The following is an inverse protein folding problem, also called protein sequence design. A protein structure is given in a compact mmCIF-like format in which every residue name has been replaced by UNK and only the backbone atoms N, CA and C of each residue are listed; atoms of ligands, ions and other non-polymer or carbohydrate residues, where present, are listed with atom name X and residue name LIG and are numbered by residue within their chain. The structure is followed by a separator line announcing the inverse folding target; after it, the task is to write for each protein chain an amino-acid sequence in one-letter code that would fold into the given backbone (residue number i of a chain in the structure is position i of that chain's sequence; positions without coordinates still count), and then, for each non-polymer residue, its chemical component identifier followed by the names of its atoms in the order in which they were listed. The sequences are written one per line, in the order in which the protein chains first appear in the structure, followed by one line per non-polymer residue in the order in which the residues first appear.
data_IF_881062610590
#
_entry.id   IF_881062610590
#
_cell.length_a   1.000
_cell.length_b   1.000
_cell.length_c   1.000
_cell.angle_alpha   90.00
_cell.angle_beta   90.00
_cell.angle_gamma   90.00
#
_symmetry.space_group_name_H-M   'P 1'
#
loop_
_entity.id
_entity.type
_entity.pdbx_description
1 polymer ?
#
# COMPACT_ATOMS: atom_id res chain seq x y z
N UNK A 1 -11.66 -5.42 2.30
CA UNK A 1 -13.04 -3.92 3.16
C UNK A 1 -12.62 -3.49 4.25
N UNK A 2 -11.97 -2.20 4.27
CA UNK A 2 -11.27 -1.74 5.31
C UNK A 2 -11.56 -0.03 5.51
N UNK A 3 -11.80 0.34 6.83
CA UNK A 3 -12.89 1.21 7.00
C UNK A 3 -12.37 2.01 8.16
N UNK A 4 -11.59 3.26 8.09
CA UNK A 4 -11.43 4.55 8.86
C UNK A 4 -12.23 5.43 9.07
N UNK A 5 -12.93 5.74 10.45
CA UNK A 5 -13.64 7.11 10.48
C UNK A 5 -13.26 8.19 11.46
N UNK A 6 -12.73 9.43 11.32
CA UNK A 6 -12.77 10.24 12.45
C UNK A 6 -13.72 11.73 12.40
N UNK A 7 -14.32 11.71 13.66
CA UNK A 7 -15.27 13.12 14.11
C UNK A 7 -14.80 13.96 14.57
N UNK A 8 -14.63 14.88 14.32
CA UNK A 8 -14.48 15.93 14.95
C UNK A 8 -15.05 16.87 15.43
N UNK A 9 -15.13 17.70 16.40
CA UNK A 9 -16.37 19.05 16.59
C UNK A 9 -15.30 19.30 17.69
N UNK A 10 -15.40 20.85 17.89
CA UNK A 10 -15.73 21.79 18.90
C UNK A 10 -14.77 20.90 20.31
N UNK A 11 -15.47 20.27 20.81
CA UNK A 11 -15.31 19.40 22.22
C UNK A 11 -14.43 18.29 21.87
N UNK A 12 -14.08 17.08 20.88
CA UNK A 12 -14.18 16.00 20.79
C UNK A 12 -13.52 15.80 19.38
N UNK A 13 -12.28 14.51 19.47
CA UNK A 13 -12.23 13.96 18.77
C UNK A 13 -12.32 12.32 18.83
N UNK A 14 -13.54 12.00 17.60
CA UNK A 14 -13.57 10.21 17.90
C UNK A 14 -13.06 9.81 16.68
N UNK A 15 -12.17 8.32 17.35
CA UNK A 15 -11.80 7.80 16.16
C UNK A 15 -12.34 6.07 16.07
N UNK A 16 -12.47 5.77 15.01
CA UNK A 16 -13.16 4.18 15.06
C UNK A 16 -12.45 3.65 13.67
N UNK A 17 -12.25 2.07 13.62
CA UNK A 17 -11.44 1.77 12.48
C UNK A 17 -12.26 0.03 12.62
N UNK A 18 -12.31 -0.39 11.44
CA UNK A 18 -12.72 -2.26 11.53
C UNK A 18 -11.63 -2.79 11.89
N UNK A 19 -11.59 -4.17 12.33
CA UNK A 19 -10.80 -4.97 12.60
C UNK A 19 -10.37 -6.22 11.86
N UNK A 20 -11.03 -6.07 10.36
CA UNK A 20 -10.76 -7.04 9.36
C UNK A 20 -9.74 -6.92 8.79
N UNK A 21 -8.92 -8.31 8.46
CA UNK A 21 -8.05 -8.08 7.44
C UNK A 21 -7.79 -9.42 7.04
N UNK A 22 -7.93 -8.74 5.67
CA UNK A 22 -7.70 -10.40 4.44
C UNK A 22 -6.29 -10.68 3.91
N UNK A 23 -5.57 -12.14 4.58
CA UNK A 23 -4.73 -12.64 3.96
C UNK A 23 -4.85 -13.23 3.09
N UNK A 24 -4.49 -13.48 1.82
CA UNK A 24 -4.64 -14.07 0.34
C UNK A 24 -3.42 -14.58 0.20
N UNK A 25 -3.29 -15.81 0.17
CA UNK A 25 -1.91 -16.38 -0.02
C UNK A 25 -2.47 -17.55 -1.10
N UNK A 26 -1.53 -17.94 -1.88
CA UNK A 26 -1.89 -18.84 -3.09
C UNK A 26 -3.49 -19.29 -3.34
N UNK A 27 -4.05 -18.61 -3.39
CA UNK A 27 -5.80 -18.50 -3.65
C UNK A 27 -6.57 -18.68 -2.79
N UNK A 28 -6.12 -18.45 -1.44
CA UNK A 28 -6.90 -19.12 -0.10
C UNK A 28 -7.00 -17.70 0.72
N UNK A 29 -8.29 -17.53 0.32
CA UNK A 29 -8.71 -16.02 1.46
C UNK A 29 -9.13 -16.18 2.86
N UNK A 30 -7.72 -16.14 4.06
CA UNK A 30 -8.27 -16.12 5.43
C UNK A 30 -8.55 -14.81 6.14
N UNK A 31 -9.73 -14.58 6.41
CA UNK A 31 -10.06 -13.28 6.80
C UNK A 31 -9.58 -13.23 8.30
N UNK A 32 -8.92 -12.65 9.29
CA UNK A 32 -8.62 -12.45 10.53
C UNK A 32 -9.30 -11.47 11.33
N UNK A 33 -9.94 -11.51 12.42
CA UNK A 33 -11.12 -10.58 13.12
C UNK A 33 -10.02 -9.83 13.88
N UNK A 34 -8.78 -9.91 14.03
CA UNK A 34 -8.34 -9.73 15.20
C UNK A 34 -6.71 -8.77 14.83
N UNK A 35 -6.83 -7.87 14.17
CA UNK A 35 -5.63 -7.46 13.93
C UNK A 35 -6.37 -5.71 13.92
N UNK A 36 -5.93 -5.17 15.25
CA UNK A 36 -6.02 -3.78 15.80
C UNK A 36 -5.45 -2.57 14.42
N UNK A 37 -6.77 -1.85 14.14
CA UNK A 37 -6.37 -0.98 12.99
C UNK A 37 -6.58 0.32 13.20
N UNK A 38 -6.34 1.09 14.72
CA UNK A 38 -6.24 2.26 15.72
C UNK A 38 -5.45 2.07 16.82
N UNK A 39 -4.45 2.54 17.05
CA UNK A 39 -3.39 2.77 17.72
C UNK A 39 -3.08 3.71 18.42
N UNK A 40 -2.81 3.79 19.93
CA UNK A 40 -2.41 5.03 20.49
C UNK A 40 -0.29 5.09 19.92
N UNK A 41 0.15 6.03 19.81
CA UNK A 41 1.22 6.28 19.38
C UNK A 41 1.97 7.59 20.32
N UNK A 42 1.35 7.70 21.35
CA UNK A 42 2.41 8.30 22.23
C UNK A 42 1.40 7.63 23.95
N UNK A 43 2.02 7.75 24.78
CA UNK A 43 1.74 7.36 26.42
C UNK A 43 1.69 8.51 27.03
N UNK A 44 1.56 9.97 26.85
CA UNK A 44 1.52 10.81 27.49
C UNK A 44 0.23 11.93 26.50
N UNK A 45 0.56 11.47 25.37
CA UNK A 45 -0.39 12.52 24.70
C UNK A 45 -1.43 11.92 24.01
N UNK A 46 -2.62 12.74 23.49
CA UNK A 46 -3.71 12.03 23.34
C UNK A 46 -3.74 11.76 21.46
N UNK A 47 -2.82 11.21 21.28
CA UNK A 47 -2.23 10.75 19.76
C UNK A 47 -2.59 9.34 19.46
N UNK A 48 -3.49 9.52 18.22
CA UNK A 48 -3.63 8.20 17.91
C UNK A 48 -3.45 8.08 16.24
N UNK A 49 -3.27 6.44 15.89
CA UNK A 49 -3.03 6.33 14.37
C UNK A 49 -3.79 5.47 13.68
N UNK A 50 -4.19 5.66 12.77
CA UNK A 50 -4.84 4.84 12.03
C UNK A 50 -4.38 3.80 10.72
N UNK A 51 -3.99 2.49 10.26
CA UNK A 51 -3.68 2.24 9.32
C UNK A 51 -4.85 1.62 7.92
N UNK A 52 -4.94 2.00 7.19
CA UNK A 52 -5.50 1.56 5.97
C UNK A 52 -4.02 1.00 5.13
N UNK A 53 -4.96 -0.82 5.00
CA UNK A 53 -4.59 -1.32 3.72
C UNK A 53 -3.58 -2.39 4.24
N UNK A 54 -2.55 -2.42 3.84
CA UNK A 54 -1.50 -3.32 4.04
C UNK A 54 -1.31 -2.91 5.66
N UNK A 55 -1.80 -4.61 6.89
CA UNK A 55 -1.53 -4.41 7.87
C UNK A 55 0.35 -4.98 8.53
N UNK A 56 1.24 -4.90 7.48
CA UNK A 56 2.49 -4.35 7.39
C UNK A 56 3.33 -3.76 6.76
N UNK A 57 4.08 -3.28 7.23
CA UNK A 57 4.98 -2.44 6.57
C UNK A 57 6.32 -3.07 6.27
N UNK A 58 6.98 -3.15 5.34
CA UNK A 58 8.03 -3.78 4.98
C UNK A 58 8.57 -5.00 5.65
N UNK A 59 7.05 -5.63 5.98
CA UNK A 59 6.88 -7.66 6.57
C UNK A 59 6.84 -7.34 7.82
N UNK A 60 7.06 -6.07 8.66
CA UNK A 60 6.89 -6.06 10.27
C UNK A 60 5.05 -5.54 10.40
N UNK A 61 4.64 -5.82 11.23
CA UNK A 61 3.43 -5.49 11.58
C UNK A 61 3.38 -4.24 12.18
N UNK A 62 2.56 -3.22 11.90
CA UNK A 62 2.36 -2.03 12.02
C UNK A 62 1.93 -1.82 14.00
N UNK A 63 1.79 -2.89 14.50
CA UNK A 63 1.70 -2.84 15.65
C UNK A 63 2.90 -2.78 16.57
N UNK A 64 3.54 -4.15 15.73
CA UNK A 64 4.77 -3.50 16.74
C UNK A 64 5.98 -2.32 16.06
N UNK A 65 5.86 -2.03 14.88
CA UNK A 65 6.54 -0.43 14.72
C UNK A 65 6.36 0.36 15.61
N UNK A 66 5.11 0.83 15.76
CA UNK A 66 3.96 1.80 16.81
C UNK A 66 4.38 1.26 18.18
N UNK A 67 4.39 0.36 18.50
CA UNK A 67 4.92 -0.18 19.66
C UNK A 67 6.41 0.87 20.25
N UNK A 68 7.21 0.01 19.12
CA UNK A 68 8.62 0.24 19.11
C UNK A 68 8.71 1.81 18.91
N UNK A 69 8.02 2.41 18.32
CA UNK A 69 8.39 3.51 18.04
C UNK A 69 7.66 4.60 19.38
N UNK A 70 7.16 4.74 20.00
CA UNK A 70 6.56 4.96 21.43
C UNK A 70 7.17 4.07 22.15
N UNK A 71 7.93 2.83 21.75
CA UNK A 71 9.08 3.01 23.45
C UNK A 71 10.41 3.17 23.59
N UNK A 72 10.96 4.36 22.28
CA UNK A 72 11.83 4.86 22.16
C UNK A 72 12.28 5.95 22.50
N UNK A 73 11.18 6.70 22.72
CA UNK A 73 11.07 7.74 23.36
C UNK A 73 9.47 8.22 24.42
N UNK A 74 9.12 7.63 25.12
CA UNK A 74 7.97 7.33 26.25
C UNK A 74 7.58 8.92 26.14
N UNK A 75 8.19 10.35 25.90
CA UNK A 75 7.70 11.25 26.42
C UNK A 75 7.81 12.25 25.56
N UNK A 76 8.06 11.68 24.03
CA UNK A 76 8.46 12.77 22.94
C UNK A 76 6.82 13.42 23.22
N UNK A 77 6.98 14.87 22.46
CA UNK A 77 5.35 16.15 22.17
C UNK A 77 6.13 16.61 21.40
N UNK A 78 4.84 16.85 20.71
CA UNK A 78 4.69 17.71 19.46
C UNK A 78 3.26 18.57 19.49
N UNK A 79 3.39 19.52 18.98
CA UNK A 79 2.81 20.68 19.48
C UNK A 79 1.17 20.37 18.28
N UNK A 80 1.57 19.42 17.16
CA UNK A 80 0.54 19.10 16.04
C UNK A 80 0.51 17.69 15.59
N UNK A 81 -0.32 17.01 15.04
CA UNK A 81 -0.74 15.80 14.22
C UNK A 81 0.44 16.15 13.40
N UNK A 82 0.79 17.52 12.75
CA UNK A 82 1.84 16.87 11.44
C UNK A 82 3.28 16.64 11.73
N UNK A 83 3.54 17.20 12.68
CA UNK A 83 5.02 17.00 13.72
C UNK A 83 5.10 15.65 13.77
N UNK A 84 4.24 15.04 14.22
CA UNK A 84 3.90 13.56 15.18
C UNK A 84 4.01 12.87 13.62
N UNK A 85 3.56 13.17 12.30
CA UNK A 85 3.64 12.25 11.31
C UNK A 85 4.73 12.48 11.05
N UNK A 86 5.82 13.74 10.77
CA UNK A 86 7.32 13.51 10.19
C UNK A 86 7.79 12.94 11.32
N UNK A 87 8.18 13.12 12.60
CA UNK A 87 8.52 12.11 13.22
C UNK A 87 8.39 10.96 12.86
N UNK A 88 7.51 10.48 13.08
CA UNK A 88 6.95 9.10 12.41
C UNK A 88 7.80 8.27 11.49
N UNK A 89 7.84 9.03 10.27
CA UNK A 89 8.15 9.16 9.02
C UNK A 89 9.54 9.36 9.30
N UNK A 90 10.37 10.05 10.02
CA UNK A 90 11.90 10.12 10.63
C UNK A 90 12.33 8.25 10.86
N UNK A 91 11.41 8.18 11.93
CA UNK A 91 11.34 6.82 12.62
C UNK A 91 11.47 5.61 10.89
N UNK A 92 10.49 5.80 10.55
CA UNK A 92 10.01 4.84 9.92
C UNK A 92 11.10 4.22 8.96
N UNK A 93 11.99 5.46 8.33
CA UNK A 93 13.59 5.82 7.63
C UNK A 93 14.50 5.00 8.30
N UNK A 94 14.80 5.10 9.64
CA UNK A 94 15.85 4.73 10.26
C UNK A 94 15.35 3.35 11.41
N UNK A 95 14.43 2.80 11.65
CA UNK A 95 14.17 1.64 12.67
C UNK A 95 14.21 0.44 12.63
N UNK A 96 14.85 0.18 10.92
CA UNK A 96 15.53 -1.21 10.98
C UNK A 96 16.35 -0.92 10.08
N UNK A 97 17.79 -1.62 9.83
CA UNK A 97 18.38 -1.33 8.46
C UNK A 97 18.28 -2.11 7.25
N UNK A 98 17.19 -1.87 6.56
CA UNK A 98 16.40 -2.69 5.01
C UNK A 98 17.72 -2.82 4.06
N UNK A 99 17.36 -3.96 3.85
CA UNK A 99 18.37 -4.32 2.24
C UNK A 99 17.94 -3.86 1.24
N UNK A 100 18.35 -3.91 -0.07
CA UNK A 100 18.22 -3.56 -1.46
C UNK A 100 17.10 -5.03 -1.68
N UNK A 101 17.03 -6.58 -1.22
CA UNK A 101 16.75 -7.40 -1.34
C UNK A 101 14.69 -7.15 -0.50
N UNK A 102 15.18 -6.44 0.79
CA UNK A 102 13.92 -5.65 1.25
C UNK A 102 13.07 -4.73 0.39
N UNK A 103 13.68 -3.70 -0.30
CA UNK A 103 13.29 -2.50 -1.20
C UNK A 103 12.31 -3.62 -2.12
N UNK A 104 13.03 -4.35 -3.00
CA UNK A 104 12.85 -5.01 -4.54
C UNK A 104 11.14 -5.90 -3.84
N UNK A 105 10.98 -6.75 -2.64
CA UNK A 105 10.35 -7.22 -2.16
C UNK A 105 9.00 -6.40 -1.88
N UNK A 106 9.25 -5.01 -1.35
CA UNK A 106 8.16 -4.06 -1.36
C UNK A 106 7.87 -3.71 -2.34
N UNK A 107 8.41 -3.15 -3.34
CA UNK A 107 7.91 -3.04 -4.74
C UNK A 107 7.41 -3.73 -5.27
N UNK A 108 7.40 -5.22 -5.87
CA UNK A 108 6.92 -6.49 -5.98
C UNK A 108 5.65 -6.38 -5.28
N UNK A 109 5.40 -6.42 -3.98
CA UNK A 109 4.15 -6.33 -3.01
C UNK A 109 3.56 -5.31 -3.72
N UNK A 110 4.33 -4.43 -3.74
CA UNK A 110 2.86 -2.61 -4.19
C UNK A 110 1.98 -3.18 -5.22
N UNK A 111 3.10 -3.93 -6.34
CA UNK A 111 2.54 -4.15 -7.50
C UNK A 111 1.42 -5.10 -7.49
N UNK A 112 2.01 -6.07 -6.66
CA UNK A 112 0.93 -7.44 -6.60
C UNK A 112 -0.57 -6.73 -5.98
N UNK A 113 -0.64 -5.95 -5.11
CA UNK A 113 -1.63 -5.31 -4.26
C UNK A 113 -2.54 -4.68 -5.19
N UNK A 114 -2.03 -3.72 -6.12
CA UNK A 114 -2.73 -2.76 -7.33
C UNK A 114 -3.51 -3.98 -8.06
N UNK A 115 -2.38 -5.04 -8.56
CA UNK A 115 -2.78 -5.97 -9.80
C UNK A 115 -4.24 -7.00 -8.69
N UNK A 116 -3.86 -7.28 -7.61
CA UNK A 116 -4.98 -8.28 -6.66
C UNK A 116 -6.22 -7.43 -6.98
N UNK A 117 -6.20 -5.90 -6.33
CA UNK A 117 -7.28 -5.08 -6.56
C UNK A 117 -8.33 -4.99 -7.63
N UNK A 118 -7.70 -4.55 -8.87
CA UNK A 118 -8.42 -4.67 -9.98
C UNK A 118 -9.17 -6.03 -10.68
N UNK A 119 -8.08 -6.91 -9.84
CA UNK A 119 -8.95 -8.46 -10.01
C UNK A 119 -9.75 -8.80 -9.53
N UNK A 120 -9.99 -8.41 -7.83
CA UNK A 120 -11.49 -8.27 -7.55
C UNK A 120 -12.26 -7.58 -7.63
N UNK A 121 -11.75 -6.17 -8.26
CA UNK A 121 -12.73 -4.98 -8.83
C UNK A 121 -13.70 -5.93 -10.03
N UNK A 122 -12.72 -6.22 -10.50
CA UNK A 122 -12.87 -7.01 -12.34
C UNK A 122 -14.04 -8.50 -11.71
N UNK A 123 -13.74 -8.92 -10.69
CA UNK A 123 -14.65 -10.36 -10.76
C UNK A 123 -15.68 -10.36 -10.28
N UNK A 124 -15.66 -9.06 -9.33
CA UNK A 124 -17.16 -8.77 -8.79
C UNK A 124 -18.21 -8.17 -10.10
N UNK A 125 -17.39 -7.61 -10.77
CA UNK A 125 -18.35 -7.18 -12.08
C UNK A 125 -18.53 -7.59 -13.38
N UNK A 126 -17.92 -8.99 -13.32
CA UNK A 126 -17.90 -9.70 -14.82
C UNK A 126 -18.62 -10.66 -14.42
N UNK A 127 -20.04 -11.23 -15.30
CA UNK A 127 -21.04 -12.65 -15.07
C UNK A 127 -20.22 -13.69 -15.80
N UNK A 128 -18.71 -13.56 -16.08
CA UNK A 128 -17.96 -14.89 -16.99
C UNK A 128 -16.70 -14.67 -17.08
N UNK A 129 -15.97 -15.92 -17.66
CA UNK A 129 -14.56 -15.41 -18.25
C UNK A 129 -13.83 -14.75 -19.18
N UNK A 130 -14.60 -14.43 -20.23
CA UNK A 130 -14.30 -13.87 -21.27
C UNK A 130 -14.13 -12.22 -20.57
N UNK A 131 -15.79 -11.78 -20.04
CA UNK A 131 -15.43 -10.72 -19.93
C UNK A 131 -14.86 -10.14 -19.06
N UNK A 132 -14.55 -11.12 -17.88
CA UNK A 132 -13.43 -10.96 -16.64
C UNK A 132 -12.24 -10.07 -17.47
N UNK A 133 -11.44 -11.33 -18.73
CA UNK A 133 -10.91 -11.17 -19.07
C UNK A 133 -10.63 -9.85 -19.72
N UNK A 134 -11.54 -9.33 -20.51
CA UNK A 134 -11.80 -7.97 -21.52
C UNK A 134 -11.99 -7.32 -20.08
N UNK A 135 -12.74 -6.85 -19.13
CA UNK A 135 -12.44 -6.13 -18.17
C UNK A 135 -11.03 -5.65 -17.47
N UNK A 136 -10.27 -6.71 -17.18
CA UNK A 136 -8.82 -6.75 -16.32
C UNK A 136 -8.13 -5.83 -17.61
N UNK A 137 -8.21 -6.57 -18.31
CA UNK A 137 -7.46 -5.81 -19.64
C UNK A 137 -7.26 -4.51 -19.66
N UNK A 138 -9.27 -3.95 -19.49
CA UNK A 138 -8.94 -2.32 -20.15
C UNK A 138 -8.89 -1.67 -18.81
N UNK A 139 -9.08 -2.00 -16.85
CA UNK A 139 -8.60 -1.81 -16.14
C UNK A 139 -7.40 -1.36 -16.09
N UNK A 140 -6.45 -2.62 -16.13
CA UNK A 140 -4.92 -1.97 -16.60
C UNK A 140 -4.66 -0.96 -17.43
N UNK A 141 -4.89 -1.22 -18.56
CA UNK A 141 -5.01 0.05 -19.73
C UNK A 141 -5.21 1.17 -19.29
N UNK A 142 -6.41 1.46 -18.36
CA UNK A 142 -6.87 2.94 -17.71
C UNK A 142 -5.62 2.93 -17.06
N UNK A 143 -5.56 2.29 -15.80
CA UNK A 143 -4.69 2.61 -14.94
C UNK A 143 -2.84 3.01 -15.30
N UNK A 144 -2.77 2.64 -16.28
CA UNK A 144 -1.25 3.01 -17.22
C UNK A 144 -1.58 4.37 -17.87
N UNK A 145 -2.54 4.77 -18.15
CA UNK A 145 -2.86 5.93 -18.82
C UNK A 145 -2.44 6.73 -17.40
N UNK A 146 -3.67 6.84 -16.24
CA UNK A 146 -3.19 7.42 -15.32
C UNK A 146 -2.06 7.68 -14.62
N UNK A 147 -1.47 6.76 -14.64
CA UNK A 147 -0.32 6.64 -14.13
C UNK A 147 0.81 7.14 -14.47
N UNK A 148 0.86 7.27 -16.15
CA UNK A 148 1.72 8.74 -17.14
C UNK A 148 2.04 10.17 -16.85
N UNK A 149 0.35 10.28 -16.18
CA UNK A 149 0.41 11.67 -16.31
C UNK A 149 0.98 11.77 -14.49
N UNK A 150 1.67 11.31 -13.49
CA UNK A 150 1.77 11.66 -12.53
C UNK A 150 3.56 11.60 -12.72
N UNK A 151 3.84 13.01 -11.41
CA UNK A 151 4.87 13.50 -11.87
C UNK A 151 6.04 11.77 -11.17
N UNK A 152 6.89 11.21 -11.40
CA UNK A 152 8.37 10.64 -11.08
C UNK A 152 7.99 10.82 -9.48
N UNK A 153 8.28 9.40 -8.93
CA UNK A 153 8.42 9.22 -7.97
C UNK A 153 10.76 9.70 -7.68
N UNK A 154 10.55 8.45 -8.33
CA UNK A 154 12.29 8.44 -8.38
C UNK A 154 12.83 8.89 -9.85
N UNK A 155 14.37 9.68 -9.32
CA UNK A 155 15.12 10.01 -10.32
C UNK A 155 15.08 9.37 -11.68
N UNK A 156 15.95 9.49 -12.52
CA UNK A 156 15.95 8.39 -13.65
C UNK A 156 17.39 7.64 -13.06
N UNK A 157 18.39 8.02 -12.56
CA UNK A 157 19.54 7.49 -11.88
C UNK A 157 19.17 6.43 -10.63
N UNK A 158 18.28 7.20 -9.43
CA UNK A 158 17.49 6.10 -8.76
C UNK A 158 16.84 4.46 -9.75
N UNK A 159 16.03 5.38 -10.27
CA UNK A 159 15.14 3.92 -11.04
C UNK A 159 16.12 3.41 -12.27
N UNK A 160 17.03 3.90 -12.68
CA UNK A 160 17.99 3.04 -13.44
C UNK A 160 19.16 1.67 -12.73
N UNK A 161 19.12 2.55 -11.64
CA UNK A 161 19.96 1.29 -10.12
C UNK A 161 18.85 0.49 -9.95
N UNK A 162 17.85 0.78 -9.63
CA UNK A 162 16.81 -0.20 -9.17
C UNK A 162 15.67 -1.13 -9.93
N UNK A 163 15.35 -1.02 -11.72
CA UNK A 163 15.05 -1.66 -12.30
C UNK A 163 16.32 -2.13 -12.72
N UNK A 164 17.25 -2.43 -12.61
CA UNK A 164 18.37 -3.36 -12.92
C UNK A 164 18.15 -4.74 -12.14
N UNK A 165 17.57 -4.50 -10.85
CA UNK A 165 17.63 -5.48 -9.68
C UNK A 165 16.51 -6.09 -10.03
N UNK A 166 15.20 -5.33 -9.82
CA UNK A 166 13.28 -5.00 -10.22
C UNK A 166 13.37 -6.16 -11.06
N UNK A 167 13.92 -6.04 -12.10
CA UNK A 167 13.48 -6.63 -14.14
C UNK A 167 13.33 -7.70 -13.80
N UNK A 168 14.55 -8.47 -13.50
CA UNK A 168 14.63 -9.92 -13.16
C UNK A 168 13.29 -10.87 -12.45
N UNK A 169 13.48 -10.18 -11.16
CA UNK A 169 12.04 -10.63 -10.44
C UNK A 169 10.85 -10.36 -10.67
N UNK A 170 10.78 -9.33 -11.16
CA UNK A 170 8.83 -8.70 -11.85
C UNK A 170 8.87 -9.84 -13.36
N UNK A 171 9.87 -10.08 -14.03
CA UNK A 171 9.83 -11.32 -15.02
C UNK A 171 9.26 -12.37 -14.42
N UNK A 172 9.81 -12.85 -13.48
CA UNK A 172 9.73 -14.25 -12.77
C UNK A 172 8.48 -14.12 -11.93
N UNK A 173 8.01 -12.92 -11.66
CA UNK A 173 6.42 -12.83 -10.58
C UNK A 173 5.50 -13.10 -11.92
N UNK A 174 5.87 -12.00 -12.98
CA UNK A 174 4.73 -12.21 -14.28
C UNK A 174 4.27 -13.45 -14.92
N UNK A 175 4.90 -14.49 -14.56
CA UNK A 175 5.36 -15.70 -15.42
C UNK A 175 4.17 -16.89 -14.89
N UNK A 176 4.19 -16.41 -13.22
CA UNK A 176 3.72 -17.14 -12.38
C UNK A 176 2.54 -17.18 -11.97
N UNK A 177 1.25 -17.98 -10.76
CA UNK A 177 0.17 -17.75 -10.11
C UNK A 177 -0.88 -17.45 -11.02
N UNK A 178 -1.73 -16.47 -11.00
CA UNK A 178 -3.03 -16.24 -11.56
C UNK A 178 -2.37 -15.18 -12.73
N UNK A 179 -0.90 -14.81 -12.58
CA UNK A 179 -0.53 -13.85 -13.96
C UNK A 179 -0.66 -14.67 -15.13
N UNK A 180 -0.35 -15.97 -15.33
CA UNK A 180 0.14 -16.62 -16.14
C UNK A 180 -0.82 -16.74 -17.38
N UNK A 181 -2.14 -16.50 -17.21
CA UNK A 181 -3.19 -16.30 -18.20
C UNK A 181 -2.97 -15.22 -18.74
N UNK A 182 -2.65 -14.31 -18.52
CA UNK A 182 -2.75 -12.83 -19.42
C UNK A 182 -1.32 -12.84 -20.36
N UNK A 183 -0.47 -13.87 -20.23
CA UNK A 183 0.36 -13.90 -22.00
C UNK A 183 -0.01 -12.83 -22.34
N UNK A 184 -0.87 -12.67 -23.01
CA UNK A 184 -1.22 -11.26 -24.60
C UNK A 184 -1.21 -10.22 -24.03
N UNK A 185 -0.89 -9.74 -22.70
CA UNK A 185 -0.24 -8.44 -22.06
C UNK A 185 0.22 -8.50 -21.05
N UNK A 186 1.45 -9.21 -21.36
CA UNK A 186 2.45 -9.38 -20.53
C UNK A 186 3.58 -7.83 -20.57
N UNK A 187 3.25 -7.33 -21.14
CA UNK A 187 3.88 -5.80 -22.09
C UNK A 187 3.12 -4.98 -20.96
N UNK A 188 2.25 -4.38 -21.58
CA UNK A 188 1.08 -3.95 -20.59
C UNK A 188 1.32 -3.91 -18.87
N UNK A 189 1.30 -5.59 -18.64
CA UNK A 189 1.77 -5.88 -16.61
C UNK A 189 2.79 -5.16 -16.27
N UNK A 190 3.54 -5.26 -17.05
CA UNK A 190 5.54 -4.92 -17.24
C UNK A 190 5.77 -3.80 -16.97
N UNK A 191 4.57 -3.01 -17.90
CA UNK A 191 4.40 -1.49 -18.01
C UNK A 191 4.23 -0.56 -16.49
N UNK A 192 2.92 -1.50 -16.39
CA UNK A 192 2.07 -1.20 -15.37
C UNK A 192 2.88 -1.07 -14.05
N UNK A 193 3.44 -2.10 -14.11
CA UNK A 193 4.37 -3.05 -12.87
C UNK A 193 5.51 -1.36 -12.78
N UNK A 194 6.24 -1.28 -13.36
CA UNK A 194 6.99 -0.24 -13.67
C UNK A 194 6.61 1.04 -13.38
N UNK A 195 5.61 1.90 -13.89
CA UNK A 195 5.05 2.92 -13.88
C UNK A 195 4.39 3.10 -12.12
N UNK A 196 3.88 2.02 -11.56
CA UNK A 196 3.33 2.13 -10.32
C UNK A 196 4.71 2.23 -9.32
N UNK A 197 5.86 1.91 -9.73
CA UNK A 197 7.00 2.02 -8.32
C UNK A 197 8.23 3.40 -9.16
N UNK A 198 7.97 4.07 -10.39
CA UNK A 198 8.67 4.89 -11.11
C UNK A 198 7.91 6.02 -10.92
N UNK A 199 6.51 6.22 -10.88
CA UNK A 199 6.18 7.06 -10.34
C UNK A 199 5.58 7.30 -9.52
N UNK A 200 4.79 8.70 -9.19
CA UNK A 200 4.13 8.41 -7.60
C UNK A 200 2.88 7.64 -6.88
N UNK A 201 2.26 6.91 -6.30
CA UNK A 201 1.49 6.08 -6.48
C UNK A 201 0.63 6.69 -6.39
N UNK A 202 -0.88 6.15 -7.41
CA UNK A 202 -2.32 6.82 -7.70
C UNK A 202 -2.09 7.45 -5.68
N UNK A 203 -2.29 8.50 -5.54
CA UNK A 203 -3.14 9.05 -4.83
C UNK A 203 -4.73 8.45 -5.53
N UNK A 204 -5.40 7.53 -4.19
CA UNK A 204 -6.73 7.55 -4.19
C UNK A 204 -7.46 9.13 -4.06
N UNK A 205 -7.96 9.23 -5.56
CA UNK A 205 -8.79 10.61 -5.18
C UNK A 205 -9.24 11.11 -3.30
N UNK A 206 -8.83 11.43 -2.70
CA UNK A 206 -8.88 12.33 -1.40
C UNK A 206 -9.79 13.48 -2.02
N UNK A 207 -11.21 12.97 -1.63
CA UNK A 207 -12.51 13.66 -1.69
C UNK A 207 -11.73 15.42 -0.64
N UNK A 208 -11.51 16.41 -1.28
CA UNK A 208 -11.29 17.56 -0.28
C UNK A 208 -12.51 18.02 0.24
N UNK A 209 -12.93 17.07 0.89
CA UNK A 209 -14.01 17.28 1.85
C UNK A 209 -13.04 18.20 3.25
N UNK A 210 -13.03 19.65 3.08
CA UNK A 210 -12.75 20.45 3.97
C UNK A 210 -12.19 22.02 3.59
N UNK A 211 -13.39 22.48 3.13
CA UNK A 211 -13.72 23.65 2.67
C UNK A 211 -14.85 24.64 4.00
#
# INVERSE_FOLDING_TARGET
MTAEIAVINKSAVALAADSKVTLSRGGKQKTYDTVDKLFSISKTEPVGAMIYGNAEFMRFPWETILKEYRRRDPRKKFDTVFLWAENLFEFLLGFFPFKEDDEDFAALSIVEAWLQHYWETCARASQGPDQFKANYIAEIKAAISELKKLDDFLTDDEWTAFQKRLAPKLEAALKRGFLSQFGDIIEDLRTFAELTIYGRPIPRQVHPVWS
#
